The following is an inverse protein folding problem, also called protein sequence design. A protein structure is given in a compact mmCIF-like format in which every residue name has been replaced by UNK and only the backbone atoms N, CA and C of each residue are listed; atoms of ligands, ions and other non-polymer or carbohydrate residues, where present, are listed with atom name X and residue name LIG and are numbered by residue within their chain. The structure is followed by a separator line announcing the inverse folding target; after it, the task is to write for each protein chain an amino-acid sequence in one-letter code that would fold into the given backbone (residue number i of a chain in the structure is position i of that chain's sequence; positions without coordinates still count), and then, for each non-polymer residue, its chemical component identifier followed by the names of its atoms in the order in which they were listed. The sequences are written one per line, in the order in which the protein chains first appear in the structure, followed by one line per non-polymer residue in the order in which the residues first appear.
data_IF_461928622642
#
_entry.id   IF_461928622642
#
_cell.length_a   1.000
_cell.length_b   1.000
_cell.length_c   1.000
_cell.angle_alpha   90.00
_cell.angle_beta   90.00
_cell.angle_gamma   90.00
#
_symmetry.space_group_name_H-M   'P 1'
#
loop_
_entity.id
_entity.type
_entity.pdbx_description
1 polymer ?
#
# COMPACT_ATOMS: atom_id res chain seq x y z
N UNK A 1 -0.23 13.59 2.85
CA UNK A 1 -0.18 11.78 3.48
C UNK A 1 -0.89 11.41 4.34
N UNK A 2 -1.84 11.08 3.94
CA UNK A 2 -3.42 10.36 5.09
C UNK A 2 -2.97 8.96 5.57
N UNK A 3 -2.28 8.50 5.89
CA UNK A 3 -2.02 7.56 7.03
C UNK A 3 -0.86 6.87 7.08
N UNK A 4 0.34 7.28 6.07
CA UNK A 4 1.33 6.21 6.40
C UNK A 4 2.45 7.37 6.17
N UNK A 5 3.33 6.91 6.85
CA UNK A 5 4.76 7.43 6.39
C UNK A 5 5.01 6.57 5.09
N UNK A 6 5.60 7.73 4.21
CA UNK A 6 6.54 7.10 3.10
C UNK A 6 7.63 8.03 2.91
N UNK A 7 9.13 7.30 2.39
CA UNK A 7 9.96 8.19 1.89
C UNK A 7 9.77 9.32 0.97
N UNK A 8 10.30 10.93 0.90
CA UNK A 8 10.53 11.59 0.26
C UNK A 8 8.67 12.46 0.49
N UNK A 9 7.84 11.81 0.91
CA UNK A 9 6.70 12.14 1.05
C UNK A 9 6.27 13.70 2.05
N UNK A 10 5.40 14.50 1.50
CA UNK A 10 5.01 15.43 3.15
C UNK A 10 3.92 15.54 3.43
N UNK A 11 3.77 15.93 4.82
CA UNK A 11 2.43 15.87 5.57
C UNK A 11 2.20 14.00 6.05
N UNK A 12 3.07 13.61 6.56
CA UNK A 12 2.42 12.06 6.76
C UNK A 12 1.64 11.82 7.96
N UNK A 13 0.42 11.09 7.90
CA UNK A 13 0.02 10.46 9.21
C UNK A 13 0.86 9.29 9.49
N UNK A 14 -0.25 8.92 10.18
CA UNK A 14 0.65 7.94 11.73
C UNK A 14 -0.45 6.69 11.93
N UNK A 15 -1.38 6.71 11.24
CA UNK A 15 -2.50 5.77 11.51
C UNK A 15 -2.52 4.39 11.21
N UNK A 16 -1.34 4.40 10.18
CA UNK A 16 -0.87 2.96 9.73
C UNK A 16 0.87 3.01 9.55
N UNK A 17 1.41 1.52 10.20
CA UNK A 17 2.74 1.52 9.95
C UNK A 17 3.62 2.41 8.61
N UNK A 18 4.97 2.91 8.99
CA UNK A 18 5.67 3.16 7.95
C UNK A 18 5.86 2.94 6.87
N UNK A 19 6.00 2.95 5.59
CA UNK A 19 6.12 2.13 4.21
C UNK A 19 8.52 2.24 4.15
N UNK A 20 8.39 1.46 5.19
CA UNK A 20 9.96 1.19 5.29
C UNK A 20 10.45 -0.07 4.92
N UNK A 21 11.54 -0.93 4.36
CA UNK A 21 11.89 -2.42 4.47
C UNK A 21 10.86 -2.96 3.78
N UNK A 22 10.18 -2.65 2.58
CA UNK A 22 8.83 -3.42 2.14
C UNK A 22 9.16 -4.57 2.05
N UNK A 23 10.53 -4.79 1.09
CA UNK A 23 10.98 -5.80 0.16
C UNK A 23 11.31 -6.88 1.73
N UNK A 24 11.08 -7.14 3.00
CA UNK A 24 11.40 -7.85 4.07
C UNK A 24 9.86 -7.85 4.80
N UNK A 25 9.46 -7.05 4.26
CA UNK A 25 7.95 -7.54 4.59
C UNK A 25 6.81 -7.97 4.03
N UNK A 26 7.44 -8.04 2.10
CA UNK A 26 6.51 -8.73 1.29
C UNK A 26 7.81 -8.98 0.85
N UNK A 27 8.52 -10.37 1.01
CA UNK A 27 9.38 -10.77 0.12
C UNK A 27 8.70 -11.52 -1.53
N UNK A 28 7.32 -11.09 -1.59
CA UNK A 28 7.18 -11.10 -3.18
C UNK A 28 6.06 -9.91 -3.02
N UNK A 29 6.24 -9.61 -3.80
CA UNK A 29 5.72 -8.25 -4.50
C UNK A 29 4.47 -8.51 -5.51
N UNK A 30 4.10 -9.37 -5.31
CA UNK A 30 2.46 -9.73 -6.05
C UNK A 30 1.63 -10.00 -4.56
N UNK A 31 2.40 -10.26 -3.43
CA UNK A 31 1.39 -10.11 -2.55
C UNK A 31 1.45 -8.52 -1.60
N UNK A 32 2.34 -8.13 -1.39
CA UNK A 32 2.39 -6.49 -1.93
C UNK A 32 1.27 -6.06 -2.64
N UNK A 33 1.42 -6.00 -3.78
CA UNK A 33 0.20 -5.74 -4.96
C UNK A 33 -1.43 -5.88 -4.48
N UNK A 34 -1.29 -7.19 -4.24
CA UNK A 34 -2.84 -7.89 -3.27
C UNK A 34 -3.46 -6.78 -2.23
N UNK A 35 -2.28 -6.85 -1.48
CA UNK A 35 -2.45 -5.74 -0.20
C UNK A 35 -2.94 -4.82 -0.68
N UNK A 36 -2.19 -3.89 -1.29
CA UNK A 36 -2.56 -2.43 -1.86
C UNK A 36 -3.95 -2.33 -2.75
N UNK A 37 -4.02 -3.75 -3.54
CA UNK A 37 -5.62 -3.52 -4.32
C UNK A 37 -6.71 -3.77 -3.39
N UNK A 38 -6.83 -4.84 -2.41
CA UNK A 38 -8.27 -5.19 -1.80
C UNK A 38 -6.83 -5.79 -0.45
N UNK A 39 -7.11 -4.74 0.70
CA UNK A 39 -6.19 -5.32 2.01
C UNK A 39 -7.39 -6.27 3.29
N UNK A 40 -8.46 -6.18 2.51
CA UNK A 40 -9.53 -6.76 3.27
C UNK A 40 -9.60 -8.52 3.13
N UNK A 41 -8.58 -8.92 2.09
CA UNK A 41 -8.67 -10.21 2.11
C UNK A 41 -7.28 -10.26 3.57
N UNK A 42 -6.58 -9.34 3.35
CA UNK A 42 -5.91 -10.56 4.70
C UNK A 42 -6.26 -9.55 5.65
N UNK A 43 -6.84 -8.44 6.63
CA UNK A 43 -7.84 -7.86 7.28
C UNK A 43 -8.76 -7.47 7.06
N UNK A 44 -10.31 -8.43 7.26
CA UNK A 44 -11.40 -7.72 7.02
C UNK A 44 -11.88 -6.45 7.57
N UNK A 45 -11.44 -5.94 9.01
CA UNK A 45 -11.24 -4.95 9.79
C UNK A 45 -10.80 -3.58 9.19
N UNK A 46 -10.00 -3.77 8.13
CA UNK A 46 -8.53 -2.86 7.94
C UNK A 46 -9.32 -1.91 7.53
N UNK A 47 -8.82 0.04 8.14
CA UNK A 47 -9.03 0.90 7.56
C UNK A 47 -9.01 1.13 6.01
N UNK A 48 -7.11 0.62 5.60
CA UNK A 48 -7.26 0.56 4.74
C UNK A 48 -8.33 0.48 3.31
N UNK A 49 -8.33 1.38 2.46
CA UNK A 49 -9.42 1.57 1.70
C UNK A 49 -9.10 0.55 0.06
N UNK A 50 -10.19 -0.40 -0.28
CA UNK A 50 -9.68 -1.29 -1.36
C UNK A 50 -9.93 -0.83 -2.58
N UNK A 51 -8.70 -0.29 -2.57
CA UNK A 51 -8.29 0.54 -4.08
C UNK A 51 -9.02 -0.08 -5.42
N UNK A 52 -8.53 -1.35 -5.44
CA UNK A 52 -9.26 -1.75 -7.09
C UNK A 52 -10.54 -2.22 -7.14
N UNK A 53 -11.17 -2.26 -5.94
CA UNK A 53 -12.23 -3.13 -5.61
C UNK A 53 -13.84 -2.06 -5.63
N UNK A 54 -13.31 -0.68 -5.27
CA UNK A 54 -13.85 0.90 -5.45
C UNK A 54 -13.53 1.78 -6.43
N UNK A 55 -12.68 0.82 -7.56
CA UNK A 55 -12.66 1.96 -8.67
C UNK A 55 -11.63 3.12 -8.49
N UNK A 56 -11.14 2.98 -7.02
CA UNK A 56 -10.20 4.59 -6.43
C UNK A 56 -8.94 4.59 -7.43
N UNK A 57 -8.27 3.35 -7.94
CA UNK A 57 -7.14 3.39 -9.20
C UNK A 57 -7.15 2.14 -9.51
N UNK A 58 -6.74 2.89 -11.10
CA UNK A 58 -6.73 1.78 -12.12
C UNK A 58 -5.73 0.73 -11.69
N UNK A 59 -5.86 -0.66 -12.24
CA UNK A 59 -4.88 -1.45 -12.05
C UNK A 59 -2.99 -1.49 -12.21
N UNK A 60 -2.92 -0.41 -13.58
CA UNK A 60 -1.92 0.50 -13.28
C UNK A 60 -1.53 1.38 -12.38
N UNK A 61 -2.15 1.78 -12.34
CA UNK A 61 -1.66 2.83 -10.91
C UNK A 61 -1.59 1.86 -9.50
N UNK A 62 -2.22 0.88 -9.24
CA UNK A 62 -2.09 -0.47 -8.56
C UNK A 62 -0.13 -0.62 -8.71
N UNK A 63 -0.08 -1.02 -9.51
CA UNK A 63 0.96 -1.41 -9.90
C UNK A 63 2.11 -0.28 -9.99
N UNK A 64 2.53 0.96 -10.38
CA UNK A 64 2.94 2.02 -10.56
C UNK A 64 2.94 2.45 -8.47
N UNK A 65 2.03 2.02 -7.59
CA UNK A 65 1.91 2.67 -6.30
C UNK A 65 3.28 1.05 -5.83
N UNK A 66 2.70 0.07 -6.26
CA UNK A 66 3.23 -0.99 -5.62
C UNK A 66 5.03 -1.11 -5.94
N UNK A 67 5.08 -0.99 -7.28
CA UNK A 67 6.62 -0.42 -7.87
C UNK A 67 7.66 0.10 -7.07
N UNK A 68 6.69 1.61 -6.57
CA UNK A 68 7.53 2.60 -6.09
C UNK A 68 7.55 1.80 -4.46
N UNK A 69 6.27 1.65 -4.06
CA UNK A 69 6.57 1.83 -2.26
C UNK A 69 7.75 -0.06 -2.45
N UNK A 70 7.58 -1.18 -3.13
CA UNK A 70 8.99 -1.97 -2.87
C UNK A 70 10.47 -1.63 -3.59
N UNK A 71 10.47 -0.62 -3.86
CA UNK A 71 11.81 0.07 -4.09
C UNK A 71 12.51 1.30 -2.98
N UNK A 72 11.06 1.11 -1.89
CA UNK A 72 11.87 2.25 -0.49
C UNK A 72 12.34 0.52 0.61
#
# INVERSE_FOLDING_TARGET
LACHIIAGGAQPGNIAPPLVGMKGRFPDKAVLRAQISDPRAANPDTMMPPFSAHGILTEKEIDAVADFIYSL
#
